data_IF_453858922066
#
_entry.id   IF_453858922066
#
_cell.length_a   1.000
_cell.length_b   1.000
_cell.length_c   1.000
_cell.angle_alpha   90.00
_cell.angle_beta   90.00
_cell.angle_gamma   90.00
#
_symmetry.space_group_name_H-M   'P 1'
#
loop_
_entity.id
_entity.type
_entity.pdbx_description
1 polymer ?
#
# COMPACT_ATOMS: atom_id res chain seq x y z
N UNK A 1 6.66 -8.46 -21.20
CA UNK A 1 5.36 -9.20 -20.32
C UNK A 1 5.72 -8.48 -19.01
N UNK A 2 4.68 -7.95 -18.40
CA UNK A 2 4.86 -7.98 -17.01
C UNK A 2 4.40 -8.75 -16.52
N UNK A 3 5.03 -8.74 -14.91
CA UNK A 3 4.79 -9.54 -13.97
C UNK A 3 3.51 -8.69 -13.00
N UNK A 4 2.49 -9.57 -13.05
CA UNK A 4 0.96 -9.67 -12.26
C UNK A 4 0.81 -10.13 -11.35
N UNK A 5 0.10 -8.95 -10.39
CA UNK A 5 -0.48 -9.41 -8.82
C UNK A 5 -1.63 -9.01 -8.69
N UNK A 6 -2.87 -10.02 -8.85
CA UNK A 6 -3.98 -9.42 -8.90
C UNK A 6 -4.70 -9.42 -7.29
N UNK A 7 -5.06 -8.09 -7.14
CA UNK A 7 -5.90 -7.76 -6.37
C UNK A 7 -6.73 -6.87 -5.81
N UNK A 8 -7.58 -7.10 -5.23
CA UNK A 8 -9.27 -6.05 -4.93
C UNK A 8 -10.03 -6.43 -6.22
N UNK A 9 -9.36 -6.91 -7.02
CA UNK A 9 -10.58 -7.13 -8.48
C UNK A 9 -9.59 -6.15 -9.52
N UNK A 10 -8.55 -6.04 -9.05
CA UNK A 10 -7.39 -5.06 -10.17
C UNK A 10 -5.83 -5.85 -10.43
N UNK A 11 -5.45 -5.92 -11.47
CA UNK A 11 -4.42 -6.63 -11.99
C UNK A 11 -3.10 -5.39 -11.70
N UNK A 12 -2.57 -5.69 -11.27
CA UNK A 12 -1.21 -5.00 -10.75
C UNK A 12 -0.05 -5.57 -11.29
N UNK A 13 0.92 -4.24 -12.13
CA UNK A 13 1.72 -4.43 -13.09
C UNK A 13 3.23 -4.71 -11.78
N UNK A 14 3.39 -5.66 -11.19
CA UNK A 14 3.97 -5.91 -10.24
C UNK A 14 5.78 -6.35 -10.38
N UNK A 15 6.35 -5.68 -11.68
CA UNK A 15 7.51 -5.67 -12.09
C UNK A 15 8.69 -4.91 -10.77
N UNK A 16 9.80 -5.90 -10.81
CA UNK A 16 10.28 -5.22 -9.59
C UNK A 16 9.66 -4.99 -8.16
N UNK A 17 8.91 -5.99 -7.75
CA UNK A 17 7.96 -6.06 -6.29
C UNK A 17 8.25 -7.47 -5.63
N UNK A 18 8.10 -7.10 -4.24
CA UNK A 18 7.92 -8.09 -2.88
C UNK A 18 6.36 -7.93 -2.28
N UNK A 19 5.78 -9.24 -3.27
CA UNK A 19 4.60 -9.48 -2.31
C UNK A 19 4.22 -10.00 -1.02
N UNK A 20 4.79 -9.19 -0.35
CA UNK A 20 4.84 -9.26 1.41
C UNK A 20 3.72 -9.94 2.10
N UNK A 21 2.58 -9.84 1.70
CA UNK A 21 1.61 -10.46 1.91
C UNK A 21 1.43 -12.10 1.90
N UNK A 22 1.84 -12.39 0.83
CA UNK A 22 2.33 -13.63 0.59
C UNK A 22 3.16 -14.40 1.03
N UNK A 23 4.64 -13.58 1.82
CA UNK A 23 5.79 -14.29 1.72
C UNK A 23 5.65 -14.81 3.15
N UNK A 24 6.73 -15.55 3.33
CA UNK A 24 7.03 -16.88 4.39
C UNK A 24 7.36 -15.80 5.27
N UNK A 25 7.87 -14.34 6.00
CA UNK A 25 7.88 -13.84 7.15
C UNK A 25 7.17 -13.37 7.54
N UNK A 26 5.88 -13.07 6.14
CA UNK A 26 4.39 -12.71 7.05
C UNK A 26 3.80 -13.88 7.68
N UNK A 27 3.77 -15.22 6.70
CA UNK A 27 2.83 -16.19 7.08
C UNK A 27 3.70 -17.17 8.50
N UNK A 28 5.01 -16.69 8.75
CA UNK A 28 5.57 -16.71 10.16
C UNK A 28 5.17 -15.99 11.56
N UNK A 29 5.23 -15.18 11.16
CA UNK A 29 4.99 -14.07 12.26
C UNK A 29 3.38 -14.28 12.92
N UNK A 30 2.65 -14.63 12.11
CA UNK A 30 1.32 -15.40 12.94
C UNK A 30 0.45 -13.96 13.16
N UNK A 31 -0.55 -13.91 13.81
CA UNK A 31 -2.10 -13.38 14.31
C UNK A 31 -1.41 -11.88 15.00
N UNK A 32 -1.88 -10.94 14.56
CA UNK A 32 -1.36 -9.50 15.58
C UNK A 32 -0.94 -8.54 14.18
N UNK A 33 -0.03 -8.81 13.06
CA UNK A 33 0.46 -8.16 12.47
C UNK A 33 -0.23 -8.13 10.87
N UNK A 34 -0.33 -6.94 10.48
CA UNK A 34 -1.20 -6.69 9.10
C UNK A 34 0.07 -6.51 8.33
N UNK A 35 -0.17 -6.79 6.92
CA UNK A 35 0.40 -6.10 5.92
C UNK A 35 0.04 -5.36 4.79
N UNK A 36 0.39 -4.69 3.92
CA UNK A 36 0.09 -4.12 2.55
C UNK A 36 0.40 -5.26 1.97
N UNK A 37 -0.72 -5.37 0.36
CA UNK A 37 -0.39 -6.46 -0.52
C UNK A 37 0.59 -6.81 -1.00
N UNK A 38 1.98 -5.64 -1.34
CA UNK A 38 2.84 -5.97 -1.71
C UNK A 38 3.76 -4.42 -2.04
N UNK A 39 5.00 -4.61 -1.59
CA UNK A 39 6.15 -3.48 -2.38
C UNK A 39 6.67 -3.33 -3.27
N UNK A 40 6.40 -2.15 -3.94
CA UNK A 40 7.14 -2.19 -5.62
C UNK A 40 7.71 -1.14 -6.02
N UNK A 41 9.24 -1.36 -6.29
CA UNK A 41 10.12 -0.51 -6.29
C UNK A 41 10.04 0.76 -7.94
N UNK A 42 9.84 1.72 -8.03
CA UNK A 42 9.34 2.22 -9.36
C UNK A 42 10.14 3.47 -8.88
N UNK A 43 11.09 3.90 -9.99
CA UNK A 43 11.78 5.01 -10.18
C UNK A 43 12.56 5.46 -8.91
N UNK A 44 13.03 4.65 -8.23
CA UNK A 44 14.16 4.31 -7.24
C UNK A 44 13.10 4.74 -5.88
N UNK A 45 12.17 4.35 -5.90
CA UNK A 45 10.91 5.17 -4.95
C UNK A 45 10.28 3.94 -4.61
N UNK A 46 10.43 3.46 -2.97
CA UNK A 46 9.63 2.66 -2.72
C UNK A 46 7.99 2.82 -2.35
N UNK A 47 7.45 2.24 -3.33
CA UNK A 47 5.81 1.76 -2.89
C UNK A 47 5.46 1.00 -1.89
N UNK A 48 4.63 1.16 -0.90
CA UNK A 48 4.11 0.18 -0.22
C UNK A 48 2.98 0.14 -0.18
N UNK A 49 2.17 -0.70 -1.46
CA UNK A 49 0.89 -0.65 -1.84
C UNK A 49 -0.10 -1.41 -1.19
N UNK A 50 -0.94 -0.87 -0.96
CA UNK A 50 -2.43 -1.49 -0.61
C UNK A 50 -3.60 -1.30 -1.73
N UNK A 51 -4.35 -2.14 -1.74
CA UNK A 51 -5.12 -2.36 -2.62
C UNK A 51 -6.42 -2.29 -1.65
N UNK A 52 -7.81 -1.80 -1.92
CA UNK A 52 -9.47 -1.86 -1.66
C UNK A 52 -10.68 -2.25 -2.78
N UNK A 53 -11.40 -3.25 -2.68
CA UNK A 53 -12.49 -3.15 -3.63
C UNK A 53 -13.49 -1.86 -3.46
N UNK A 54 -13.58 -1.19 -2.60
CA UNK A 54 -14.40 -0.55 -2.03
C UNK A 54 -13.61 0.64 -0.78
N UNK A 55 -13.64 1.41 -0.64
CA UNK A 55 -13.78 2.33 0.55
C UNK A 55 -14.66 2.83 1.42
N UNK A 56 -15.17 3.76 2.06
CA UNK A 56 -16.27 4.33 2.95
C UNK A 56 -16.42 5.19 2.43
N UNK A 57 -17.00 6.15 2.26
CA UNK A 57 -17.50 7.61 1.44
C UNK A 57 -17.19 8.94 2.72
N UNK A 58 -15.86 9.17 2.55
CA UNK A 58 -15.55 10.28 3.08
C UNK A 58 -16.35 11.55 3.71
N UNK A 59 -17.60 11.73 2.66
CA UNK A 59 -18.35 12.81 3.17
C UNK A 59 -19.87 12.25 3.35
N UNK A 60 -20.22 11.09 3.40
CA UNK A 60 -20.92 10.98 4.08
C UNK A 60 -21.06 10.49 5.88
N UNK A 61 -22.19 11.80 6.00
CA UNK A 61 -22.27 12.61 7.76
C UNK A 61 -22.81 11.27 8.55
N UNK A 62 -23.51 10.24 7.88
CA UNK A 62 -24.20 8.90 8.84
C UNK A 62 -22.65 8.38 9.82
N UNK A 63 -23.35 8.86 11.34
CA UNK A 63 -22.24 8.06 12.28
C UNK A 63 -21.69 6.57 12.70
N UNK A 64 -22.72 5.77 11.50
CA UNK A 64 -22.22 4.47 10.93
C UNK A 64 -21.22 4.20 10.38
N UNK A 65 -21.15 5.46 8.77
CA UNK A 65 -20.55 5.20 8.35
C UNK A 65 -18.79 6.57 8.67
N UNK A 66 -19.30 7.32 9.31
CA UNK A 66 -18.12 8.13 9.72
C UNK A 66 -17.14 6.48 10.92
N UNK A 67 -17.90 5.60 12.18
CA UNK A 67 -17.25 4.69 12.35
C UNK A 67 -16.71 3.70 11.67
N UNK A 68 -17.48 3.35 10.53
CA UNK A 68 -16.62 2.36 9.34
C UNK A 68 -15.54 3.21 8.76
N UNK A 69 -15.23 4.58 7.96
CA UNK A 69 -14.50 5.20 7.83
C UNK A 69 -12.98 5.29 8.90
N UNK A 70 -13.48 5.72 10.14
CA UNK A 70 -12.17 5.71 10.85
C UNK A 70 -11.68 3.94 10.89
N UNK A 71 -12.51 2.93 11.26
CA UNK A 71 -11.90 2.07 11.19
C UNK A 71 -10.97 1.65 9.88
N UNK A 72 -11.17 2.21 9.13
CA UNK A 72 -10.63 1.76 7.64
C UNK A 72 -9.57 2.33 7.58
N UNK A 73 -9.45 3.43 7.96
CA UNK A 73 -8.53 4.74 8.07
C UNK A 73 -7.28 3.90 9.15
N UNK A 74 -7.62 3.62 10.27
CA UNK A 74 -7.23 3.13 11.52
C UNK A 74 -6.15 1.80 10.96
N UNK A 75 -6.94 0.89 9.93
CA UNK A 75 -6.48 -0.44 9.43
C UNK A 75 -5.29 0.12 8.37
N UNK A 76 -5.38 0.62 7.45
CA UNK A 76 -4.37 1.02 6.50
C UNK A 76 -3.57 1.53 7.06
N UNK A 77 -2.89 2.80 7.80
CA UNK A 77 -2.46 3.12 8.90
C UNK A 77 -1.22 1.93 9.52
N UNK A 78 -2.37 1.28 9.97
CA UNK A 78 -1.62 -0.29 10.76
C UNK A 78 -0.99 -1.12 9.76
N UNK A 79 -1.41 -1.24 8.65
CA UNK A 79 -1.04 -2.28 7.58
C UNK A 79 0.50 -1.33 7.06
N UNK A 80 0.20 -0.37 7.37
CA UNK A 80 1.74 0.65 6.25
C UNK A 80 2.73 0.30 7.45
N UNK A 81 2.65 0.65 8.73
CA UNK A 81 3.36 0.36 9.95
C UNK A 81 3.80 -0.62 9.84
N UNK A 82 3.40 -1.56 10.17
CA UNK A 82 3.60 -3.23 10.18
C UNK A 82 4.26 -3.66 8.69
N UNK A 83 3.90 -3.25 7.61
CA UNK A 83 4.96 -3.41 6.52
C UNK A 83 5.97 -2.88 6.20
N UNK A 84 6.34 -1.58 7.13
CA UNK A 84 7.69 -1.22 7.22
C UNK A 84 8.36 -1.45 7.90
N UNK A 85 8.26 -1.84 9.04
CA UNK A 85 8.77 -2.63 10.08
C UNK A 85 9.14 -3.92 9.68
N UNK A 86 8.10 -4.89 9.36
CA UNK A 86 8.36 -6.26 8.65
C UNK A 86 9.57 -6.14 7.55
N UNK A 87 9.69 -4.95 6.63
CA UNK A 87 10.74 -5.02 5.36
C UNK A 87 11.69 -4.45 6.25
N UNK A 88 12.29 -3.80 7.14
CA UNK A 88 12.98 -3.46 7.64
C UNK A 88 13.94 -4.52 8.37
N UNK A 89 12.82 -5.21 9.33
CA UNK A 89 13.28 -6.78 10.05
C UNK A 89 14.28 -7.43 8.94
N UNK A 90 13.63 -7.82 7.84
CA UNK A 90 14.27 -9.08 6.59
C UNK A 90 15.73 -7.89 6.34
N UNK A 91 15.94 -6.54 6.16
CA UNK A 91 16.83 -5.47 5.47
C UNK A 91 18.02 -6.18 6.39
N UNK A 92 17.67 -5.61 8.09
CA UNK A 92 18.65 -5.60 8.62
C UNK A 92 18.90 -6.98 9.59
N UNK A 93 18.66 -7.93 8.76
CA UNK A 93 18.93 -9.67 9.29
C UNK A 93 17.81 -9.86 9.98
N UNK A 94 17.02 -9.74 11.04
CA UNK A 94 16.44 -10.04 12.47
C UNK A 94 15.91 -11.04 11.73
N UNK A 95 14.76 -10.52 10.98
CA UNK A 95 13.76 -11.54 10.23
C UNK A 95 14.39 -12.60 8.70
N UNK A 96 14.28 -13.50 8.45
CA UNK A 96 14.56 -14.11 6.91
C UNK A 96 13.71 -14.22 6.45
N UNK A 97 14.21 -13.83 4.85
CA UNK A 97 12.92 -13.45 3.54
C UNK A 97 13.87 -14.00 2.49
N UNK A 98 13.35 -14.45 1.46
CA UNK A 98 14.37 -14.45 0.02
C UNK A 98 13.56 -13.67 -0.87
N UNK A 99 13.96 -12.58 -1.39
CA UNK A 99 13.15 -11.78 -2.07
C UNK A 99 13.50 -12.11 -3.38
N UNK A 100 12.36 -11.65 -4.12
CA UNK A 100 12.27 -12.34 -5.74
C UNK A 100 13.74 -11.57 -6.46
N UNK A 101 14.03 -12.14 -7.59
CA UNK A 101 15.35 -12.50 -7.95
C UNK A 101 15.57 -10.49 -8.82
N UNK A 102 14.15 -10.44 -9.27
CA UNK A 102 14.18 -9.35 -9.72
C UNK A 102 13.50 -7.98 -8.97
N UNK A 103 13.93 -8.15 -7.88
CA UNK A 103 13.57 -6.75 -6.44
C UNK A 103 14.60 -6.36 -6.36
N UNK A 104 15.25 -5.47 -7.16
CA UNK A 104 16.37 -4.30 -7.00
C UNK A 104 15.98 -3.28 -6.29
N UNK A 105 16.54 -3.56 -4.74
CA UNK A 105 16.36 -2.12 -4.06
C UNK A 105 17.40 -1.08 -4.38
N UNK A 106 16.87 0.89 -4.42
CA UNK A 106 17.75 1.38 -4.67
C UNK A 106 18.15 1.79 -3.46
N UNK A 107 19.99 2.50 -3.12
CA UNK A 107 20.91 2.45 -2.49
C UNK A 107 19.89 3.64 -1.44
N UNK A 108 19.43 4.45 -2.27
CA UNK A 108 18.45 5.34 -1.30
C UNK A 108 17.40 5.94 -1.68
N UNK A 109 16.53 5.06 -0.78
CA UNK A 109 15.01 5.06 -1.38
C UNK A 109 14.15 6.59 -0.63
N UNK A 110 12.92 6.42 -1.63
CA UNK A 110 12.14 7.22 -0.98
C UNK A 110 10.95 6.77 -0.68
N UNK A 111 10.06 7.09 0.04
CA UNK A 111 9.24 6.11 0.68
C UNK A 111 7.77 6.51 0.26
N UNK A 112 6.75 5.95 -0.25
CA UNK A 112 5.53 5.89 -0.77
C UNK A 112 4.54 5.21 0.08
N UNK A 113 3.83 5.75 0.91
CA UNK A 113 2.35 4.91 1.35
C UNK A 113 1.34 4.96 0.24
N UNK A 114 0.78 3.89 -0.84
CA UNK A 114 0.07 4.01 -1.89
C UNK A 114 -1.06 3.34 -1.10
N UNK A 115 -2.57 3.45 -0.83
CA UNK A 115 -3.79 2.69 -1.26
C UNK A 115 -4.46 3.52 -2.85
N UNK A 116 -4.78 2.47 -3.12
CA UNK A 116 -5.30 2.13 -4.66
C UNK A 116 -7.07 1.42 -4.30
N UNK A 117 -7.73 2.45 -4.46
CA UNK A 117 -9.34 2.04 -4.27
C UNK A 117 -9.79 1.98 -5.58
N UNK A 118 -10.74 0.63 -6.04
CA UNK A 118 -11.56 0.40 -7.08
C UNK A 118 -12.89 0.84 -7.00
N UNK A 119 -13.72 1.29 -8.03
CA UNK A 119 -14.68 2.26 -7.68
C UNK A 119 -14.47 3.37 -6.64
N UNK A 120 -13.87 3.89 -6.60
CA UNK A 120 -13.61 5.12 -6.07
C UNK A 120 -13.65 6.62 -6.51
N UNK A 121 -14.42 7.69 -6.08
CA UNK A 121 -14.46 8.75 -7.09
C UNK A 121 -13.01 9.69 -6.49
N UNK A 122 -12.55 10.47 -7.80
CA UNK A 122 -11.77 11.16 -7.82
C UNK A 122 -11.84 12.05 -6.39
N UNK A 123 -13.00 12.98 -6.16
CA UNK A 123 -12.91 13.82 -4.93
C UNK A 123 -12.75 13.40 -3.76
N UNK A 124 -13.12 12.05 -3.77
CA UNK A 124 -12.80 11.12 -2.18
C UNK A 124 -11.74 10.97 -2.02
N UNK A 125 -10.66 10.43 -2.83
CA UNK A 125 -9.25 10.61 -2.90
C UNK A 125 -8.89 11.47 -1.80
N UNK A 126 -8.98 12.70 -2.35
CA UNK A 126 -7.75 13.97 -1.20
C UNK A 126 -8.85 13.59 0.13
N UNK A 127 -9.66 13.45 0.71
CA UNK A 127 -10.40 13.44 2.21
C UNK A 127 -9.57 12.07 3.12
N UNK A 128 -9.47 10.83 2.20
CA UNK A 128 -8.84 9.80 2.60
C UNK A 128 -7.42 10.17 2.52
N UNK A 129 -7.00 10.14 1.77
CA UNK A 129 -5.47 11.00 1.93
C UNK A 129 -5.04 11.76 3.10
N UNK A 130 -5.85 12.41 2.90
CA UNK A 130 -5.76 13.92 4.32
C UNK A 130 -6.09 12.98 5.87
N UNK A 131 -7.03 12.25 5.82
CA UNK A 131 -6.99 11.48 7.37
C UNK A 131 -6.10 10.28 7.52
N UNK A 132 -5.55 9.70 6.49
CA UNK A 132 -4.61 9.05 6.95
C UNK A 132 -3.09 9.83 7.17
N UNK A 133 -2.50 11.00 6.64
CA UNK A 133 -1.72 11.83 7.16
C UNK A 133 -1.69 12.23 8.71
N UNK A 134 -3.36 12.44 9.01
CA UNK A 134 -3.26 13.31 10.02
C UNK A 134 -3.15 12.06 11.10
N UNK A 135 -3.44 10.35 10.79
CA UNK A 135 -3.78 9.33 12.09
C UNK A 135 -2.66 8.81 11.55
N UNK A 136 -1.54 8.98 10.52
CA UNK A 136 -0.10 8.36 10.91
C UNK A 136 0.74 8.93 12.62
N UNK A 137 1.28 8.07 12.92
CA UNK A 137 2.14 8.32 13.73
C UNK A 137 3.32 9.63 13.71
N UNK A 138 3.08 10.48 14.52
CA UNK A 138 4.46 11.66 14.46
C UNK A 138 5.77 10.93 13.99
N UNK A 139 6.10 9.63 14.60
CA UNK A 139 7.41 9.41 14.78
C UNK A 139 7.59 8.38 13.37
N UNK A 140 6.28 8.25 12.89
CA UNK A 140 6.82 7.53 11.36
C UNK A 140 6.84 8.67 10.62
N UNK A 141 6.17 9.84 10.88
CA UNK A 141 6.29 10.94 9.83
C UNK A 141 7.71 11.72 10.04
N UNK A 142 8.09 12.02 10.87
CA UNK A 142 9.44 12.78 11.27
C UNK A 142 10.87 11.68 10.89
N UNK A 143 10.84 10.47 11.27
CA UNK A 143 11.69 9.14 10.73
C UNK A 143 11.97 8.78 9.58
N UNK A 144 10.45 8.84 8.84
CA UNK A 144 10.86 8.02 7.80
C UNK A 144 10.29 8.88 6.36
N UNK A 145 9.78 10.12 6.67
CA UNK A 145 9.11 10.84 5.92
C UNK A 145 8.42 10.15 4.75
N UNK A 146 7.23 9.86 5.11
CA UNK A 146 6.87 8.71 3.79
C UNK A 146 5.14 9.89 2.94
N UNK A 147 5.57 9.80 1.45
CA UNK A 147 4.39 10.45 1.08
C UNK A 147 3.32 10.07 1.16
N UNK A 148 2.49 9.71 1.48
CA UNK A 148 1.12 9.32 1.17
C UNK A 148 0.04 9.49 0.16
N UNK A 149 0.02 8.63 -1.09
CA UNK A 149 -0.89 8.67 -2.10
C UNK A 149 -2.68 7.57 -1.93
N UNK A 150 -3.37 8.30 -1.99
CA UNK A 150 -4.95 7.73 -2.32
C UNK A 150 -4.98 8.08 -3.91
N UNK A 151 -4.66 6.94 -4.58
CA UNK A 151 -5.72 7.09 -5.74
C UNK A 151 -6.88 6.14 -6.36
N UNK A 152 -7.72 5.97 -7.15
CA UNK A 152 -8.48 5.30 -8.11
C UNK A 152 -7.96 4.47 -8.86
N UNK A 153 -8.63 3.40 -9.60
CA UNK A 153 -8.03 2.34 -10.01
C UNK A 153 -7.62 3.22 -12.11
N UNK A 154 -8.57 4.01 -12.13
CA UNK A 154 -8.34 4.99 -13.38
C UNK A 154 -6.89 6.09 -13.38
N UNK A 155 -6.69 6.29 -12.28
CA UNK A 155 -5.29 7.09 -11.90
C UNK A 155 -4.72 5.92 -11.37
N UNK A 156 -4.42 5.38 -11.24
CA UNK A 156 -3.45 3.75 -10.83
C UNK A 156 -3.00 3.13 -12.17
N UNK A 157 -4.23 3.23 -13.18
CA UNK A 157 -4.00 2.59 -14.63
C UNK A 157 -2.99 3.76 -15.21
N UNK A 158 -2.95 5.04 -15.20
CA UNK A 158 -2.55 5.92 -16.12
C UNK A 158 -1.22 6.34 -15.38
N UNK A 159 -1.06 5.93 -14.39
CA UNK A 159 0.36 5.99 -13.72
C UNK A 159 1.32 4.74 -13.79
N UNK A 160 0.61 3.92 -14.18
CA UNK A 160 1.31 2.51 -14.75
C UNK A 160 1.44 2.09 -13.41
N UNK A 161 0.46 1.71 -12.48
CA UNK A 161 -0.10 1.04 -11.04
C UNK A 161 -0.53 -0.29 -11.62
N UNK A 162 -1.70 -0.28 -12.48
CA UNK A 162 -2.76 -1.03 -12.89
C UNK A 162 -2.36 -1.74 -14.57
N UNK A 163 -3.07 -2.28 -15.05
CA UNK A 163 -3.08 -2.73 -16.46
C UNK A 163 -4.44 -2.25 -17.17
N UNK A 164 -4.13 -1.43 -17.62
CA UNK A 164 -5.35 -0.71 -18.86
C UNK A 164 -6.31 -1.83 -19.37
N UNK A 165 -7.93 -2.04 -18.83
CA UNK A 165 -8.92 -2.47 -19.15
C UNK A 165 -8.72 -2.30 -20.83
N UNK A 166 -8.30 -0.95 -21.19
CA UNK A 166 -7.88 -1.14 -22.97
C UNK A 166 -7.06 -2.07 -23.36
N UNK A 167 -6.10 -2.60 -22.71
CA UNK A 167 -5.32 -3.77 -23.07
C UNK A 167 -6.11 -5.08 -23.21
N UNK A 168 -6.71 -5.60 -23.06
CA UNK A 168 -7.31 -6.90 -22.98
C UNK A 168 -8.22 -7.22 -24.33
#
# INVERSE_FOLDING_TARGET
MHKIIHESEMDFIADNSFHIEASDVYKNIGEGVRTVEFIRIKNDVLHFVEAKPSFPNPNNPNKDNETKFQSAIDKICEKFIHSLNLFLSVEIGIAEEHYPDDFFRPTKPSLVFLLVIKNHMDEWCRPVKQKLDAELPHYIKKIWNPRVYVINERIASEQGFIVSTKDR
#
